data_IF_967908227969
#
_entry.id   IF_967908227969
#
_cell.length_a   1.000
_cell.length_b   1.000
_cell.length_c   1.000
_cell.angle_alpha   90.00
_cell.angle_beta   90.00
_cell.angle_gamma   90.00
#
_symmetry.space_group_name_H-M   'P 1'
#
loop_
_entity.id
_entity.type
_entity.pdbx_description
1 polymer ?
#
# COMPACT_ATOMS: atom_id res chain seq x y z
N UNK A 1 -65.60 29.20 -20.87
CA UNK A 1 -66.40 30.10 -21.41
C UNK A 1 -64.75 31.04 -21.65
N UNK A 2 -64.57 31.32 -23.01
CA UNK A 2 -64.81 31.61 -24.37
C UNK A 2 -65.13 33.03 -24.49
N UNK A 3 -63.85 33.10 -25.65
CA UNK A 3 -64.01 34.18 -26.71
C UNK A 3 -63.71 36.09 -26.48
N UNK A 4 -63.54 36.94 -27.36
CA UNK A 4 -62.93 37.06 -28.14
C UNK A 4 -62.83 38.47 -28.42
N UNK A 5 -61.78 38.56 -29.76
CA UNK A 5 -62.05 39.58 -30.34
C UNK A 5 -61.58 41.14 -29.96
N UNK A 6 -60.77 42.24 -30.93
CA UNK A 6 -60.41 42.46 -32.47
C UNK A 6 -59.37 42.97 -32.36
N UNK A 7 -58.61 42.93 -33.43
CA UNK A 7 -57.82 43.35 -34.92
C UNK A 7 -58.45 45.11 -35.09
N UNK A 8 -56.99 45.42 -35.70
CA UNK A 8 -56.50 46.28 -36.92
C UNK A 8 -55.36 46.22 -37.30
N UNK A 9 -55.14 45.93 -38.61
CA UNK A 9 -53.72 46.04 -39.64
C UNK A 9 -53.36 47.81 -39.96
N UNK A 10 -52.25 48.49 -39.61
CA UNK A 10 -51.63 48.86 -40.99
C UNK A 10 -49.88 48.56 -40.75
N UNK A 11 -49.65 48.45 -41.89
CA UNK A 11 -48.16 48.86 -42.20
C UNK A 11 -48.47 50.03 -43.44
N UNK A 12 -47.80 50.68 -43.86
CA UNK A 12 -46.45 50.59 -44.53
C UNK A 12 -44.91 51.56 -44.08
N UNK A 13 -43.97 50.76 -44.21
CA UNK A 13 -42.71 52.19 -45.03
C UNK A 13 -42.44 53.34 -44.23
N UNK A 14 -40.82 53.25 -44.05
CA UNK A 14 -40.02 53.85 -44.29
C UNK A 14 -39.92 54.84 -42.47
N UNK A 15 -38.83 54.75 -41.82
CA UNK A 15 -37.64 55.19 -41.62
C UNK A 15 -36.40 54.70 -40.93
N UNK A 16 -35.30 54.36 -40.99
CA UNK A 16 -34.20 55.17 -40.61
C UNK A 16 -33.93 53.42 -39.64
N UNK A 17 -32.75 52.97 -39.74
CA UNK A 17 -32.21 51.80 -38.83
C UNK A 17 -31.87 52.73 -37.68
N UNK A 18 -33.14 52.23 -36.53
CA UNK A 18 -32.61 52.30 -35.16
C UNK A 18 -31.29 51.50 -34.47
N UNK A 19 -31.24 52.58 -33.86
CA UNK A 19 -29.54 52.00 -32.66
C UNK A 19 -29.80 50.86 -32.27
N UNK A 20 -31.01 50.15 -32.02
CA UNK A 20 -31.53 48.99 -31.32
C UNK A 20 -30.83 47.64 -32.91
N UNK A 21 -30.74 47.91 -34.09
CA UNK A 21 -30.53 46.48 -34.83
C UNK A 21 -28.73 46.73 -34.62
N UNK A 22 -28.14 47.90 -34.63
CA UNK A 22 -26.55 47.90 -34.05
C UNK A 22 -26.20 47.25 -33.12
N UNK A 23 -27.29 47.38 -31.77
CA UNK A 23 -26.95 46.59 -30.62
C UNK A 23 -27.27 44.92 -30.54
N UNK A 24 -28.07 44.53 -31.43
CA UNK A 24 -28.22 43.16 -31.34
C UNK A 24 -27.25 42.27 -32.43
N UNK A 25 -26.69 43.22 -32.94
CA UNK A 25 -25.34 42.45 -33.90
C UNK A 25 -24.34 42.29 -33.04
N UNK A 26 -23.93 42.82 -32.35
CA UNK A 26 -22.82 42.52 -31.17
C UNK A 26 -23.13 41.76 -29.76
N UNK A 27 -24.44 41.36 -28.98
CA UNK A 27 -24.50 39.39 -28.68
C UNK A 27 -25.39 38.81 -29.03
N UNK A 28 -25.03 38.72 -29.88
CA UNK A 28 -24.88 36.75 -30.54
C UNK A 28 -23.64 36.23 -29.95
N UNK A 29 -24.07 35.12 -28.90
CA UNK A 29 -22.78 34.20 -29.13
C UNK A 29 -22.31 33.69 -30.30
N UNK A 30 -21.33 34.06 -31.01
CA UNK A 30 -20.99 33.38 -32.00
C UNK A 30 -20.43 31.66 -31.22
N UNK A 31 -21.28 30.95 -31.55
CA UNK A 31 -21.02 29.39 -31.81
C UNK A 31 -19.32 28.77 -31.87
N UNK A 32 -18.27 29.16 -31.25
CA UNK A 32 -17.25 28.62 -30.96
C UNK A 32 -17.34 27.46 -30.85
N UNK A 33 -18.08 26.20 -31.43
CA UNK A 33 -18.26 24.90 -31.54
C UNK A 33 -17.71 24.48 -32.35
N UNK A 34 -16.54 25.08 -33.03
CA UNK A 34 -15.95 24.55 -34.36
C UNK A 34 -14.29 24.88 -33.97
N UNK A 35 -13.76 23.51 -32.84
CA UNK A 35 -12.50 24.02 -32.34
C UNK A 35 -12.29 22.56 -31.68
N UNK A 36 -12.74 22.07 -30.85
CA UNK A 36 -12.69 20.92 -29.60
C UNK A 36 -12.53 19.81 -30.24
N UNK A 37 -13.31 19.36 -31.23
CA UNK A 37 -13.17 17.64 -31.36
C UNK A 37 -12.18 17.59 -32.62
N UNK A 38 -11.87 18.94 -33.44
CA UNK A 38 -10.86 18.42 -34.40
C UNK A 38 -9.46 18.51 -33.56
N UNK A 39 -8.84 19.67 -32.50
CA UNK A 39 -8.36 20.16 -32.14
C UNK A 39 -8.02 18.65 -30.93
N UNK A 40 -8.93 18.14 -30.46
CA UNK A 40 -8.53 16.50 -29.88
C UNK A 40 -8.55 15.68 -30.82
N UNK A 41 -9.17 15.10 -31.75
CA UNK A 41 -8.70 14.45 -32.98
C UNK A 41 -7.12 14.52 -33.57
N UNK A 42 -7.09 16.24 -33.86
CA UNK A 42 -5.79 16.15 -34.41
C UNK A 42 -4.61 16.07 -33.30
N UNK A 43 -4.78 15.97 -31.79
CA UNK A 43 -3.60 15.69 -30.95
C UNK A 43 -3.56 13.85 -30.74
N UNK A 44 -5.29 13.74 -30.95
CA UNK A 44 -4.55 12.30 -30.92
C UNK A 44 -4.12 11.47 -31.82
N UNK A 45 -4.23 12.15 -33.37
CA UNK A 45 -3.79 11.63 -34.25
C UNK A 45 -2.22 11.97 -34.35
N UNK A 46 -1.46 13.03 -33.69
CA UNK A 46 -0.39 13.89 -33.65
C UNK A 46 0.66 12.95 -32.22
N UNK A 47 -0.15 12.62 -31.15
CA UNK A 47 -0.12 11.66 -30.38
C UNK A 47 0.15 10.38 -31.12
N UNK A 48 1.18 10.17 -31.94
CA UNK A 48 1.31 8.96 -32.91
C UNK A 48 0.65 7.65 -31.74
N UNK A 49 -0.54 7.25 -32.55
CA UNK A 49 -0.68 5.58 -31.98
C UNK A 49 0.46 5.75 -30.57
N UNK A 50 -0.14 5.02 -29.83
CA UNK A 50 0.17 4.47 -28.20
C UNK A 50 0.98 3.10 -29.01
N UNK A 51 2.62 3.41 -28.93
CA UNK A 51 3.10 2.19 -29.66
C UNK A 51 3.04 1.00 -28.18
N UNK A 52 1.63 0.28 -28.79
CA UNK A 52 1.12 -1.12 -27.90
C UNK A 52 3.12 -2.00 -27.77
N UNK A 53 3.55 -1.72 -28.77
CA UNK A 53 5.00 -2.39 -28.27
C UNK A 53 5.71 -1.74 -27.57
N UNK A 54 5.67 -0.76 -27.33
CA UNK A 54 6.45 0.51 -26.26
C UNK A 54 5.82 0.62 -24.85
N UNK A 55 4.25 0.10 -24.86
CA UNK A 55 3.61 0.20 -23.25
C UNK A 55 3.60 -1.46 -22.87
N UNK A 56 3.95 -2.24 -23.76
CA UNK A 56 4.05 -3.53 -23.29
C UNK A 56 5.36 -3.64 -22.69
N UNK A 57 6.44 -3.32 -23.57
CA UNK A 57 7.84 -3.17 -23.18
C UNK A 57 7.65 -2.56 -21.74
N UNK A 58 7.72 -1.31 -21.74
CA UNK A 58 7.20 -0.74 -20.54
C UNK A 58 6.76 -1.51 -19.06
N UNK A 59 5.57 -1.88 -19.58
CA UNK A 59 5.29 -3.04 -18.30
C UNK A 59 5.71 -4.02 -18.05
N UNK A 60 6.17 -5.07 -19.26
CA UNK A 60 7.42 -5.81 -18.79
C UNK A 60 8.77 -5.37 -18.34
N UNK A 61 9.36 -4.63 -18.70
CA UNK A 61 10.33 -4.04 -17.86
C UNK A 61 9.85 -3.34 -16.42
N UNK A 62 8.53 -2.81 -16.25
CA UNK A 62 8.40 -2.45 -15.03
C UNK A 62 8.36 -4.05 -14.04
N UNK A 63 7.22 -5.14 -14.72
CA UNK A 63 7.13 -6.32 -14.32
C UNK A 63 8.58 -6.84 -13.74
N UNK A 64 9.40 -6.91 -14.71
CA UNK A 64 10.80 -7.65 -14.61
C UNK A 64 11.79 -7.26 -13.64
N UNK A 65 11.72 -5.50 -13.03
CA UNK A 65 12.31 -4.85 -12.34
C UNK A 65 11.58 -5.48 -10.58
N UNK A 66 10.35 -5.37 -10.90
CA UNK A 66 9.41 -5.99 -9.90
C UNK A 66 9.68 -6.97 -9.59
N UNK A 67 9.97 -8.12 -10.51
CA UNK A 67 10.48 -9.25 -9.61
C UNK A 67 11.66 -9.40 -9.77
N UNK A 68 12.42 -8.97 -10.47
CA UNK A 68 13.86 -8.94 -9.88
C UNK A 68 13.74 -7.90 -8.29
N UNK A 69 13.19 -7.17 -7.73
CA UNK A 69 13.28 -6.34 -6.37
C UNK A 69 12.48 -7.05 -5.78
N UNK A 70 11.82 -8.41 -5.93
CA UNK A 70 11.00 -9.23 -5.35
C UNK A 70 12.01 -10.48 -5.04
N UNK A 71 13.05 -10.87 -6.39
CA UNK A 71 14.13 -11.79 -5.56
C UNK A 71 14.76 -11.54 -5.21
N UNK A 72 15.83 -10.21 -5.21
CA UNK A 72 16.33 -9.59 -4.29
C UNK A 72 16.03 -9.20 -2.55
N UNK A 73 15.05 -9.22 -2.78
CA UNK A 73 14.20 -9.20 -0.77
C UNK A 73 14.00 -11.01 -0.85
N UNK A 74 14.06 -11.47 -2.12
CA UNK A 74 14.12 -12.85 -1.52
C UNK A 74 15.23 -13.95 -1.32
N UNK A 75 16.38 -13.27 -2.11
CA UNK A 75 17.65 -13.38 -1.64
C UNK A 75 18.64 -12.34 -0.66
N UNK A 76 18.22 -11.72 0.17
CA UNK A 76 18.63 -11.01 1.19
C UNK A 76 18.73 -12.19 2.53
N UNK A 77 18.74 -13.22 2.68
CA UNK A 77 18.66 -14.02 3.48
C UNK A 77 20.10 -15.36 2.75
N UNK A 78 21.41 -14.54 3.25
CA UNK A 78 22.55 -15.26 3.01
C UNK A 78 22.31 -16.43 4.28
N UNK A 79 22.38 -17.97 3.47
CA UNK A 79 22.77 -18.39 4.04
C UNK A 79 21.43 -19.64 4.63
N UNK A 80 20.50 -19.16 4.39
CA UNK A 80 19.50 -20.65 4.99
C UNK A 80 18.83 -21.09 3.88
N UNK A 81 18.93 -22.40 4.15
CA UNK A 81 18.85 -23.83 3.45
C UNK A 81 17.17 -23.64 3.01
N UNK A 82 17.30 -23.89 1.89
CA UNK A 82 15.32 -23.90 1.32
C UNK A 82 14.69 -24.75 1.89
N UNK A 83 13.78 -24.64 3.10
CA UNK A 83 13.12 -24.77 3.90
C UNK A 83 11.65 -24.71 3.50
N UNK A 84 10.90 -26.10 3.33
CA UNK A 84 9.58 -25.66 3.03
C UNK A 84 8.73 -24.97 3.88
N UNK A 85 7.64 -24.55 3.88
CA UNK A 85 6.54 -23.65 4.51
C UNK A 85 6.61 -24.97 5.88
N UNK A 86 6.36 -25.90 5.78
CA UNK A 86 6.21 -26.96 7.18
C UNK A 86 7.18 -26.99 7.91
N UNK A 87 8.27 -26.92 7.29
CA UNK A 87 9.56 -27.11 8.03
C UNK A 87 9.87 -25.59 8.88
N UNK A 88 9.48 -24.18 8.51
CA UNK A 88 9.42 -23.10 8.92
C UNK A 88 8.64 -23.56 10.32
N UNK A 89 7.14 -23.69 9.73
CA UNK A 89 5.85 -23.72 10.92
C UNK A 89 6.55 -24.43 12.05
N UNK A 90 6.76 -25.72 11.61
CA UNK A 90 7.13 -26.63 12.56
C UNK A 90 8.43 -26.05 13.57
N UNK A 91 9.15 -25.11 13.03
CA UNK A 91 10.51 -24.71 14.12
C UNK A 91 9.71 -23.49 14.95
N UNK A 92 9.20 -22.50 13.90
CA UNK A 92 8.18 -21.21 14.77
C UNK A 92 7.23 -21.91 16.03
N UNK A 93 6.76 -22.94 15.74
CA UNK A 93 5.41 -24.08 16.77
C UNK A 93 6.23 -24.46 17.94
N UNK A 94 7.31 -25.11 17.50
CA UNK A 94 7.87 -25.39 18.60
C UNK A 94 8.78 -24.37 19.19
N UNK A 95 9.27 -23.36 18.96
CA UNK A 95 10.09 -21.84 19.70
C UNK A 95 8.80 -21.58 20.67
N UNK A 96 7.49 -21.49 20.07
CA UNK A 96 6.31 -21.23 20.46
C UNK A 96 5.81 -21.68 21.53
N UNK A 97 5.84 -23.25 22.06
CA UNK A 97 5.38 -23.89 22.82
C UNK A 97 6.96 -23.73 23.88
N UNK A 98 7.92 -23.52 24.01
CA UNK A 98 9.12 -23.00 24.64
C UNK A 98 9.20 -21.99 25.49
N UNK A 99 8.04 -20.71 24.51
CA UNK A 99 7.80 -19.49 25.35
C UNK A 99 7.30 -19.18 26.32
N UNK A 100 7.52 -18.82 27.07
CA UNK A 100 6.32 -18.57 28.44
C UNK A 100 5.17 -17.86 28.00
N UNK A 101 5.69 -16.24 27.05
CA UNK A 101 4.09 -15.51 26.85
C UNK A 101 3.43 -16.36 25.34
N UNK A 102 3.70 -17.73 24.41
CA UNK A 102 3.22 -18.26 23.68
C UNK A 102 2.36 -19.37 23.71
N UNK A 103 3.58 -20.10 24.69
CA UNK A 103 3.13 -21.54 24.46
C UNK A 103 1.46 -21.85 25.21
N UNK A 104 0.76 -21.03 25.68
CA UNK A 104 -0.72 -20.73 25.54
C UNK A 104 -1.91 -20.56 24.30
N UNK A 105 -1.20 -20.23 23.05
CA UNK A 105 -1.51 -19.88 21.84
C UNK A 105 -2.36 -21.16 21.50
N UNK A 106 -3.69 -20.90 20.83
CA UNK A 106 -3.92 -21.95 19.99
C UNK A 106 -3.70 -21.91 18.63
N UNK A 107 -3.94 -23.25 17.98
CA UNK A 107 -3.31 -23.74 17.09
C UNK A 107 -3.92 -22.35 15.65
N UNK A 108 -5.76 -22.00 16.08
CA UNK A 108 -5.89 -21.14 15.00
C UNK A 108 -4.85 -19.25 15.51
N UNK A 109 -4.84 -19.39 16.40
CA UNK A 109 -3.58 -18.13 16.44
C UNK A 109 -2.46 -17.94 15.71
N UNK A 110 -1.74 -19.18 15.48
CA UNK A 110 -0.89 -19.11 14.41
C UNK A 110 -0.70 -18.66 13.06
N UNK A 111 -2.38 -19.12 12.33
CA UNK A 111 -3.02 -18.74 11.41
C UNK A 111 -2.75 -17.13 10.94
N UNK A 112 -3.27 -16.77 11.93
CA UNK A 112 -3.30 -14.88 11.76
C UNK A 112 -1.92 -14.37 12.49
N UNK A 113 -1.16 -15.31 12.96
CA UNK A 113 0.35 -14.33 13.57
C UNK A 113 1.28 -14.68 12.62
N UNK A 114 1.18 -16.11 12.56
CA UNK A 114 2.53 -16.41 11.45
C UNK A 114 2.54 -17.23 10.38
N UNK A 115 1.40 -17.35 10.21
CA UNK A 115 0.84 -17.94 8.44
C UNK A 115 1.49 -16.96 7.80
N UNK A 116 0.53 -15.94 7.68
CA UNK A 116 1.15 -14.33 6.57
C UNK A 116 2.60 -13.92 6.84
N UNK A 117 3.40 -13.79 7.90
CA UNK A 117 4.35 -13.39 8.02
C UNK A 117 5.42 -14.74 7.13
N UNK A 118 5.27 -15.69 7.21
CA UNK A 118 6.17 -16.77 6.47
C UNK A 118 5.57 -16.47 5.28
N UNK A 119 4.42 -16.78 4.66
CA UNK A 119 3.79 -16.58 3.05
C UNK A 119 4.63 -15.58 2.43
N UNK A 120 4.84 -14.32 3.54
CA UNK A 120 5.34 -13.12 3.16
C UNK A 120 7.17 -12.88 3.16
N UNK A 121 7.36 -13.79 3.56
CA UNK A 121 8.97 -13.90 3.97
C UNK A 121 9.39 -12.99 4.94
N UNK A 122 8.60 -12.61 5.57
CA UNK A 122 8.31 -11.56 6.81
C UNK A 122 8.81 -12.14 7.78
N UNK A 123 9.40 -12.83 8.34
CA UNK A 123 10.51 -13.80 9.57
C UNK A 123 11.82 -13.63 9.49
N UNK A 124 12.35 -13.75 10.84
CA UNK A 124 13.85 -14.25 10.79
C UNK A 124 14.18 -15.31 11.80
N UNK A 125 14.47 -16.20 11.74
CA UNK A 125 14.48 -17.50 12.69
C UNK A 125 16.64 -17.43 12.94
N UNK A 126 16.48 -16.97 14.18
CA UNK A 126 18.28 -17.02 15.07
C UNK A 126 18.36 -18.03 15.21
N UNK A 127 19.52 -18.93 14.90
CA UNK A 127 19.98 -19.77 15.27
C UNK A 127 21.35 -19.90 16.62
N UNK A 128 21.47 -20.98 17.31
CA UNK A 128 22.56 -21.07 18.24
C UNK A 128 23.99 -21.45 17.61
N UNK A 129 24.74 -21.62 18.42
CA UNK A 129 26.04 -23.00 17.78
C UNK A 129 25.91 -24.10 17.53
N UNK A 130 24.48 -24.26 17.62
CA UNK A 130 24.74 -25.94 16.86
C UNK A 130 23.20 -25.82 15.83
N UNK A 131 23.14 -25.24 15.53
CA UNK A 131 22.81 -24.95 14.58
C UNK A 131 20.48 -25.02 14.90
N UNK A 132 20.24 -24.88 15.93
CA UNK A 132 19.06 -24.96 16.46
C UNK A 132 17.84 -23.68 16.55
N UNK A 133 16.92 -23.61 16.39
CA UNK A 133 16.24 -22.35 16.65
C UNK A 133 16.47 -22.15 17.74
N UNK A 134 17.05 -20.59 18.14
CA UNK A 134 16.43 -19.97 19.80
C UNK A 134 16.47 -18.62 19.52
N UNK A 135 15.76 -18.21 18.44
CA UNK A 135 15.26 -17.04 18.29
C UNK A 135 14.43 -16.45 17.09
N UNK A 136 13.38 -16.02 17.11
CA UNK A 136 12.42 -15.63 15.84
C UNK A 136 11.47 -14.07 16.04
N UNK A 137 12.22 -13.11 15.22
CA UNK A 137 11.61 -11.92 14.77
C UNK A 137 10.79 -11.78 13.76
N UNK A 138 9.38 -11.44 13.68
CA UNK A 138 8.38 -11.32 12.70
C UNK A 138 8.31 -9.78 12.92
N UNK A 139 7.97 -9.60 11.11
CA UNK A 139 7.72 -7.91 11.09
C UNK A 139 6.60 -8.08 9.79
N UNK A 140 6.20 -6.74 9.87
CA UNK A 140 4.86 -6.30 8.76
C UNK A 140 5.70 -4.41 8.38
N UNK A 141 5.25 -4.59 7.15
CA UNK A 141 5.26 -2.88 6.56
C UNK A 141 3.87 -2.56 6.32
N UNK A 142 3.65 -1.86 6.88
CA UNK A 142 2.67 -0.98 7.28
C UNK A 142 2.15 -0.01 6.62
N UNK A 143 0.82 0.43 6.24
CA UNK A 143 0.03 1.94 5.87
C UNK A 143 0.46 2.83 7.34
N UNK A 144 -0.20 3.88 7.43
CA UNK A 144 0.13 4.74 8.37
C UNK A 144 -1.05 4.58 9.17
N UNK A 145 -2.31 4.50 8.70
CA UNK A 145 -3.55 4.14 9.51
C UNK A 145 -3.27 2.84 10.49
N UNK A 146 -2.78 1.81 9.86
CA UNK A 146 -2.57 0.50 10.21
C UNK A 146 -1.17 0.93 12.21
N UNK A 147 -0.38 1.59 11.37
CA UNK A 147 0.74 2.42 12.05
C UNK A 147 -0.01 2.63 13.62
N UNK A 148 -1.05 3.91 13.31
CA UNK A 148 -1.54 4.83 14.08
C UNK A 148 -3.04 3.24 14.85
N UNK A 149 -3.23 2.25 14.82
CA UNK A 149 -3.92 1.58 15.15
C UNK A 149 -2.82 0.23 16.33
N UNK A 150 -2.23 -0.10 15.26
CA UNK A 150 -0.89 -0.54 16.17
C UNK A 150 -0.56 0.15 17.73
N UNK A 151 -0.23 1.47 17.06
CA UNK A 151 0.39 2.42 18.52
C UNK A 151 -1.04 2.55 19.60
N UNK A 152 -2.23 2.32 19.06
CA UNK A 152 -3.56 2.17 20.12
C UNK A 152 -3.27 1.22 21.35
N UNK A 153 -2.57 -0.05 20.60
CA UNK A 153 -2.48 -0.65 21.67
C UNK A 153 -2.46 -1.98 20.87
N UNK A 154 -3.59 -2.36 18.95
CA UNK A 154 -3.86 -3.46 18.67
C UNK A 154 -2.76 -4.45 18.61
N UNK A 155 -2.99 -5.59 18.82
CA UNK A 155 -1.74 -6.46 18.85
C UNK A 155 -2.28 -7.47 17.36
N UNK A 156 -3.63 -8.05 16.74
CA UNK A 156 -3.66 -8.32 15.91
C UNK A 156 -3.32 -7.63 14.34
N UNK A 157 -3.26 -8.31 13.08
CA UNK A 157 -3.13 -7.72 11.82
C UNK A 157 -4.34 -8.72 10.92
N UNK A 158 -4.64 -8.30 10.27
CA UNK A 158 -5.44 -8.45 9.22
C UNK A 158 -4.78 -9.17 7.94
N UNK A 159 -4.70 -9.66 7.42
CA UNK A 159 -3.74 -10.35 6.28
C UNK A 159 -3.43 -9.31 5.27
N UNK A 160 -4.24 -8.47 4.77
CA UNK A 160 -3.82 -7.46 4.10
C UNK A 160 -2.62 -6.46 4.47
N UNK A 161 -2.87 -6.37 5.92
CA UNK A 161 -1.99 -5.44 6.74
C UNK A 161 -0.76 -5.69 6.91
N UNK A 162 0.01 -6.77 6.35
CA UNK A 162 1.01 -7.28 6.60
C UNK A 162 2.49 -6.73 5.68
N UNK A 163 1.18 -6.05 4.75
CA UNK A 163 2.66 -5.76 3.57
C UNK A 163 1.66 -4.28 3.07
N UNK A 164 0.86 -3.31 3.93
CA UNK A 164 -0.09 -2.32 3.62
C UNK A 164 0.66 -1.42 3.03
N UNK A 165 1.88 -1.12 3.36
CA UNK A 165 2.40 0.35 3.66
C UNK A 165 4.22 0.04 3.61
N UNK A 166 5.32 1.18 4.30
CA UNK A 166 6.15 1.73 4.08
C UNK A 166 6.38 1.44 5.52
N UNK A 167 5.75 1.95 6.14
CA UNK A 167 6.01 1.88 7.49
C UNK A 167 6.66 0.51 8.67
N UNK A 168 7.90 0.05 9.11
CA UNK A 168 8.42 -0.57 9.72
C UNK A 168 7.94 -0.96 11.04
N UNK A 169 7.02 -2.32 11.39
CA UNK A 169 6.95 -2.64 12.98
C UNK A 169 7.04 -4.00 12.87
N UNK A 170 7.59 -4.36 14.21
CA UNK A 170 8.34 -5.54 14.31
C UNK A 170 6.99 -6.00 15.40
N UNK A 171 6.32 -7.38 14.84
CA UNK A 171 4.94 -8.03 15.50
C UNK A 171 5.27 -8.38 16.66
N UNK A 172 6.50 -9.37 16.50
CA UNK A 172 6.62 -10.51 17.37
C UNK A 172 7.99 -10.73 17.96
N UNK A 173 8.75 -11.09 18.80
CA UNK A 173 9.60 -11.73 19.11
C UNK A 173 9.92 -12.70 20.20
N UNK A 174 10.53 -13.50 19.40
CA UNK A 174 10.53 -14.85 20.66
C UNK A 174 11.83 -14.95 21.06
N UNK A 175 12.55 -15.29 22.18
CA UNK A 175 13.67 -14.76 22.48
C UNK A 175 13.65 -16.44 23.65
N UNK A 176 14.63 -17.23 23.48
CA UNK A 176 14.26 -18.57 24.11
C UNK A 176 15.46 -19.04 25.39
N UNK A 177 16.44 -17.43 24.54
CA UNK A 177 17.41 -17.79 25.76
C UNK A 177 17.55 -16.68 26.65
N UNK A 178 16.89 -15.91 26.60
CA UNK A 178 16.25 -14.63 27.62
C UNK A 178 17.17 -13.69 27.24
N UNK A 179 17.21 -12.50 26.84
CA UNK A 179 18.17 -11.15 26.81
C UNK A 179 18.96 -11.10 25.79
N UNK A 180 18.51 -11.98 24.77
CA UNK A 180 18.93 -11.64 22.99
C UNK A 180 18.30 -10.87 22.38
N UNK A 181 16.73 -10.78 22.48
CA UNK A 181 16.01 -10.13 22.11
C UNK A 181 16.17 -8.10 21.49
N UNK A 182 17.17 -8.08 22.25
CA UNK A 182 18.28 -6.48 21.78
C UNK A 182 19.07 -6.28 20.98
N UNK A 183 19.32 -7.69 20.91
CA UNK A 183 20.84 -8.13 19.87
C UNK A 183 20.27 -8.45 18.66
N UNK A 184 19.01 -9.07 18.48
CA UNK A 184 18.29 -9.76 17.41
C UNK A 184 18.02 -8.25 16.67
N UNK A 185 16.92 -7.17 17.42
CA UNK A 185 16.31 -6.03 16.99
C UNK A 185 17.71 -5.00 16.24
N UNK A 186 18.29 -5.11 17.27
CA UNK A 186 19.65 -4.63 16.48
C UNK A 186 20.42 -4.79 15.17
N UNK A 187 20.31 -6.30 14.88
CA UNK A 187 20.97 -7.25 13.55
C UNK A 187 19.98 -6.88 12.80
N UNK A 188 17.79 -6.81 13.28
CA UNK A 188 17.26 -6.76 11.79
C UNK A 188 17.35 -5.11 11.33
N UNK A 189 17.40 -4.19 12.39
CA UNK A 189 17.76 -2.92 11.67
C UNK A 189 18.81 -2.48 10.30
N UNK A 190 19.99 -3.34 10.78
CA UNK A 190 20.76 -3.60 10.03
C UNK A 190 20.85 -4.43 8.90
N UNK A 191 20.65 -5.58 8.75
CA UNK A 191 20.55 -6.54 7.65
C UNK A 191 19.24 -6.27 7.11
N UNK A 192 17.92 -6.45 8.07
CA UNK A 192 16.50 -6.35 6.88
C UNK A 192 16.18 -5.27 7.01
N UNK A 193 16.24 -4.37 7.90
CA UNK A 193 15.54 -2.62 7.60
C UNK A 193 16.59 -1.87 7.15
N UNK A 194 18.00 -2.33 6.85
CA UNK A 194 18.84 -1.16 6.13
C UNK A 194 19.10 -0.12 7.07
N UNK A 195 18.96 0.00 7.62
CA UNK A 195 19.59 1.24 9.25
C UNK A 195 17.66 2.03 9.00
N UNK A 196 16.91 1.40 8.30
CA UNK A 196 15.34 2.36 8.49
C UNK A 196 14.70 2.34 9.90
N UNK A 197 13.93 3.61 10.29
CA UNK A 197 13.29 3.39 12.19
C UNK A 197 12.38 2.23 11.88
N UNK A 198 11.75 1.91 12.64
CA UNK A 198 11.00 0.37 13.16
C UNK A 198 10.37 0.71 14.21
N UNK A 199 8.49 0.22 14.50
CA UNK A 199 8.40 0.65 16.06
C UNK A 199 8.23 -0.76 16.18
N UNK A 200 7.55 -1.19 17.43
CA UNK A 200 7.26 -2.22 18.28
C UNK A 200 6.76 -1.78 19.85
N UNK A 201 5.79 -2.87 20.35
CA UNK A 201 5.67 -2.81 21.32
C UNK A 201 6.50 -3.35 22.20
N UNK A 202 6.82 -2.63 23.73
CA UNK A 202 7.31 -3.39 24.63
C UNK A 202 6.73 -3.11 26.08
N UNK A 203 6.56 -4.25 27.08
CA UNK A 203 6.46 -4.08 28.19
C UNK A 203 7.68 -3.81 29.37
N UNK A 204 7.15 -2.91 30.23
CA UNK A 204 8.12 -2.18 31.24
C UNK A 204 8.38 -3.75 32.18
N UNK A 205 9.37 -3.39 32.98
CA UNK A 205 9.26 -4.27 34.22
C UNK A 205 7.61 -3.70 35.34
N UNK A 206 7.25 -2.59 34.94
CA UNK A 206 5.88 -2.04 35.92
C UNK A 206 5.09 -2.82 34.61
N UNK A 207 4.79 -4.05 34.19
CA UNK A 207 3.73 -4.28 32.92
C UNK A 207 3.05 -2.94 32.29
N UNK A 208 3.53 -1.77 31.93
CA UNK A 208 3.36 -1.01 31.21
C UNK A 208 3.37 -1.23 29.83
N UNK A 209 2.50 -1.54 28.94
CA UNK A 209 2.97 -1.56 27.44
C UNK A 209 3.43 -0.38 26.80
N UNK A 210 4.31 0.32 25.87
CA UNK A 210 4.69 1.17 25.41
C UNK A 210 4.77 1.08 24.30
N UNK A 211 4.78 1.87 23.57
CA UNK A 211 5.51 1.98 21.92
C UNK A 211 7.02 2.50 21.34
N UNK A 212 7.83 1.89 21.39
CA UNK A 212 8.95 1.83 21.14
C UNK A 212 10.11 2.02 20.24
N UNK A 213 10.94 3.05 19.64
CA UNK A 213 11.36 2.91 18.76
C UNK A 213 12.84 2.85 18.04
N UNK A 214 12.97 1.95 17.30
CA UNK A 214 14.21 1.42 17.09
C UNK A 214 15.25 1.48 16.50
#
# INVERSE_FOLDING_TARGET
MAKKSKAKKADPKKAGQSAAEKRMAELAPKSQMVGGASDLADKLEAAGKLDEAALMRGIEEAQAKAAEQAAAAANTGEGQPQMTISQVLGEISWMMSMSPTHRYFFLADLEWLVMTPVMLNQFRIYRDDNGKPAGLVLWASVSEEVEKRLESGATRLAPQDWKSGDRLWVVDVVDLMGGKAPHMLADMKKVVFQDKSFKFHSTGADGVRSVVEG
#
